data_IF_936772133353
#
_entry.id   IF_936772133353
#
_cell.length_a   1.000
_cell.length_b   1.000
_cell.length_c   1.000
_cell.angle_alpha   90.00
_cell.angle_beta   90.00
_cell.angle_gamma   90.00
#
_symmetry.space_group_name_H-M   'P 1'
#
loop_
_entity.id
_entity.type
_entity.pdbx_description
1 polymer ?
#
# COMPACT_ATOMS: atom_id res chain seq x y z
N UNK A 1 31.57 -8.37 7.49
CA UNK A 1 30.62 -9.30 7.89
C UNK A 1 29.52 -8.59 6.87
N UNK A 2 28.39 -8.93 6.27
CA UNK A 2 27.45 -8.35 5.22
C UNK A 2 26.35 -7.51 6.44
N UNK A 3 26.35 -6.40 5.95
CA UNK A 3 24.78 -5.70 7.17
C UNK A 3 23.90 -6.57 7.03
N UNK A 4 23.15 -7.04 8.00
CA UNK A 4 21.81 -7.36 7.70
C UNK A 4 20.53 -6.61 7.92
N UNK A 5 18.94 -6.95 7.78
CA UNK A 5 18.27 -5.86 7.97
C UNK A 5 16.82 -7.21 8.06
N UNK A 6 16.03 -6.94 9.36
CA UNK A 6 15.57 -7.71 9.71
C UNK A 6 13.64 -7.18 9.19
N UNK A 7 13.24 -8.42 8.62
CA UNK A 7 11.74 -8.14 7.48
C UNK A 7 10.76 -8.81 8.48
N UNK A 8 9.70 -8.20 9.27
CA UNK A 8 8.34 -8.62 9.95
C UNK A 8 7.62 -7.94 8.96
N UNK A 9 6.80 -9.33 8.51
CA UNK A 9 5.02 -9.82 8.03
C UNK A 9 4.22 -9.75 9.37
N UNK A 10 3.17 -8.60 9.75
CA UNK A 10 2.14 -8.83 9.92
C UNK A 10 0.75 -9.92 9.26
N UNK A 11 1.01 -10.90 10.16
CA UNK A 11 0.18 -11.95 9.86
C UNK A 11 -1.34 -11.99 10.01
N UNK A 12 -2.25 -12.62 9.08
CA UNK A 12 -3.94 -12.71 9.32
C UNK A 12 -3.81 -13.71 9.86
N UNK A 13 -4.38 -14.25 11.27
CA UNK A 13 -4.77 -15.55 11.74
C UNK A 13 -5.93 -15.45 13.25
N UNK A 14 -6.06 -16.26 13.55
CA UNK A 14 -6.82 -16.51 14.46
C UNK A 14 -6.76 -15.44 15.68
N UNK A 15 -5.79 -14.86 16.31
CA UNK A 15 -5.30 -13.89 16.97
C UNK A 15 -5.25 -12.75 16.40
N UNK A 16 -5.21 -12.43 15.07
CA UNK A 16 -4.86 -11.28 14.74
C UNK A 16 -5.78 -11.07 13.94
N UNK A 17 -6.80 -11.23 13.97
CA UNK A 17 -8.32 -10.85 12.67
C UNK A 17 -8.61 -9.39 13.16
N UNK A 18 -7.48 -9.04 11.98
CA UNK A 18 -7.53 -7.44 12.10
C UNK A 18 -9.06 -6.79 11.72
N UNK A 19 -9.71 -7.74 11.19
CA UNK A 19 -11.09 -7.05 10.15
C UNK A 19 -12.12 -6.96 11.28
N UNK A 20 -11.46 -7.17 12.48
CA UNK A 20 -12.21 -7.07 14.01
C UNK A 20 -12.21 -5.53 14.77
N UNK A 21 -10.94 -5.66 14.57
CA UNK A 21 -10.04 -4.95 15.25
C UNK A 21 -10.63 -3.22 14.58
N UNK A 22 -10.89 -2.50 15.37
CA UNK A 22 -10.55 -0.81 15.46
C UNK A 22 -9.38 -0.41 14.81
N UNK A 23 -9.43 1.41 14.30
CA UNK A 23 -7.77 1.29 13.75
C UNK A 23 -7.00 1.88 14.45
N UNK A 24 -7.50 1.89 15.85
CA UNK A 24 -6.12 2.50 17.35
C UNK A 24 -5.61 1.28 17.46
N UNK A 25 -6.72 0.28 17.47
CA UNK A 25 -5.86 -1.18 17.83
C UNK A 25 -5.30 -1.75 16.59
N UNK A 26 -5.40 -2.47 15.66
CA UNK A 26 -4.48 -1.47 14.41
C UNK A 26 -3.31 -1.23 14.08
N UNK A 27 -3.48 0.21 14.94
CA UNK A 27 -2.28 0.86 15.23
C UNK A 27 -1.24 0.56 16.11
N UNK A 28 -1.83 -0.19 17.33
CA UNK A 28 -1.47 -0.75 18.56
C UNK A 28 -0.32 -2.40 17.64
N UNK A 29 -1.08 -2.65 17.13
CA UNK A 29 -0.40 -4.10 16.48
C UNK A 29 1.03 -3.61 15.82
N UNK A 30 0.85 -2.45 14.53
CA UNK A 30 2.19 -2.15 13.95
C UNK A 30 2.66 -1.44 15.16
N UNK A 31 2.99 -1.25 16.22
CA UNK A 31 3.46 -0.70 17.55
C UNK A 31 3.94 -1.65 18.11
N UNK A 32 3.28 -2.80 18.33
CA UNK A 32 3.87 -3.96 18.99
C UNK A 32 4.83 -5.11 18.01
N UNK A 33 4.75 -4.47 16.75
CA UNK A 33 5.07 -5.78 15.29
C UNK A 33 7.16 -4.76 15.67
N UNK A 34 6.87 -3.55 16.00
CA UNK A 34 8.45 -2.67 15.58
C UNK A 34 8.79 -2.76 17.20
N UNK A 35 8.16 -3.12 18.26
CA UNK A 35 8.81 -3.57 19.50
C UNK A 35 9.11 -4.45 19.85
N UNK A 36 8.41 -5.74 18.81
CA UNK A 36 9.18 -7.04 19.08
C UNK A 36 10.36 -6.92 18.37
N UNK A 37 10.36 -6.57 17.23
CA UNK A 37 11.15 -6.95 15.84
C UNK A 37 12.54 -6.07 16.75
N UNK A 38 12.24 -4.52 17.63
CA UNK A 38 13.12 -3.90 18.14
C UNK A 38 14.25 -5.19 19.33
N UNK A 39 13.27 -6.17 19.69
CA UNK A 39 14.09 -6.53 20.78
C UNK A 39 14.22 -7.48 19.95
N UNK A 40 14.23 -8.39 19.23
CA UNK A 40 14.97 -9.40 18.39
C UNK A 40 16.55 -8.82 18.10
N UNK A 41 16.35 -7.27 17.63
CA UNK A 41 17.66 -6.63 17.00
C UNK A 41 18.53 -6.19 17.90
N UNK A 42 18.45 -5.98 19.49
CA UNK A 42 18.94 -6.09 20.32
C UNK A 42 19.19 -7.19 20.94
N UNK A 43 18.78 -8.37 20.76
CA UNK A 43 19.31 -9.47 21.78
C UNK A 43 19.95 -10.43 20.74
N UNK A 44 19.88 -10.27 19.52
CA UNK A 44 20.05 -11.01 18.70
C UNK A 44 21.57 -10.48 18.66
N UNK A 45 22.56 -11.94 17.85
CA UNK A 45 24.07 -11.83 17.59
C UNK A 45 23.68 -11.06 15.68
N UNK A 46 22.99 -10.29 15.85
CA UNK A 46 23.03 -10.19 14.27
C UNK A 46 23.95 -8.43 14.03
N UNK A 47 23.77 -8.69 12.60
CA UNK A 47 25.45 -7.66 12.31
C UNK A 47 24.62 -6.31 11.48
N UNK A 48 23.72 -6.06 12.27
CA UNK A 48 22.67 -4.66 11.86
C UNK A 48 23.53 -3.48 11.95
N UNK A 49 23.42 -2.76 11.20
CA UNK A 49 23.63 -1.27 11.11
C UNK A 49 22.57 -0.35 11.76
N UNK A 50 22.37 0.42 12.97
CA UNK A 50 21.39 0.97 13.47
C UNK A 50 21.56 2.53 12.71
N UNK A 51 22.34 2.66 11.71
CA UNK A 51 22.09 4.31 11.21
C UNK A 51 21.77 3.93 9.58
N UNK A 52 21.61 2.51 9.10
CA UNK A 52 20.47 2.10 7.78
C UNK A 52 19.32 1.57 8.45
N UNK A 53 18.92 1.44 7.39
CA UNK A 53 17.59 0.65 7.06
C UNK A 53 17.60 -0.39 8.07
N UNK A 54 17.77 -0.92 9.48
CA UNK A 54 17.56 -2.23 10.33
C UNK A 54 16.49 -2.81 10.04
N UNK A 55 15.43 -2.72 10.06
CA UNK A 55 14.07 -3.10 9.92
C UNK A 55 13.06 -2.77 8.19
N UNK A 56 11.97 -3.91 8.30
CA UNK A 56 10.88 -3.58 7.26
C UNK A 56 9.85 -4.39 7.69
N UNK A 57 8.67 -3.39 8.24
CA UNK A 57 7.74 -4.02 9.16
C UNK A 57 6.44 -4.00 8.16
N UNK A 58 5.80 -5.08 7.57
CA UNK A 58 4.97 -4.99 6.21
C UNK A 58 3.51 -5.59 6.38
N UNK A 59 2.27 -4.98 6.79
CA UNK A 59 1.06 -5.48 6.43
C UNK A 59 0.36 -5.78 5.86
N UNK A 60 -1.04 -6.72 5.07
CA UNK A 60 -1.47 -6.63 4.02
C UNK A 60 -2.31 -5.76 3.99
N UNK A 61 -3.12 -6.14 2.44
CA UNK A 61 -4.13 -4.59 2.25
C UNK A 61 -5.07 -4.64 3.12
N UNK A 62 -5.84 -3.48 3.39
CA UNK A 62 -6.94 -2.81 3.67
C UNK A 62 -6.51 -3.05 4.84
N UNK A 63 -5.42 -3.58 5.75
CA UNK A 63 -5.01 -3.53 7.54
C UNK A 63 -5.59 -2.23 7.87
N UNK A 64 -5.86 -1.12 7.20
CA UNK A 64 -6.34 0.17 7.70
C UNK A 64 -7.72 0.77 6.98
N UNK A 65 -8.32 -0.41 6.94
CA UNK A 65 -10.09 -0.07 6.02
C UNK A 65 -10.65 -0.77 6.86
N UNK A 66 -11.88 -0.42 7.57
CA UNK A 66 -12.90 -1.03 8.42
C UNK A 66 -13.85 -1.52 7.28
N UNK A 67 -14.74 -2.53 7.49
CA UNK A 67 -16.19 -2.81 7.07
C UNK A 67 -17.32 -2.21 7.13
N UNK A 68 -18.05 -1.11 5.92
CA UNK A 68 -18.90 -0.49 6.14
C UNK A 68 -20.21 -1.24 5.96
N UNK A 69 -20.53 -1.04 7.39
CA UNK A 69 -22.05 -1.87 7.41
C UNK A 69 -23.33 -1.02 6.79
N UNK A 70 -23.25 -0.31 6.36
CA UNK A 70 -24.90 0.35 5.50
C UNK A 70 -25.10 -0.16 3.93
N UNK A 71 -24.47 -0.82 3.52
CA UNK A 71 -24.19 -1.87 2.60
C UNK A 71 -24.59 -3.44 3.19
N UNK A 72 -26.12 -3.13 3.22
CA UNK A 72 -26.41 -4.40 4.04
C UNK A 72 -26.26 -6.13 4.05
N UNK A 73 -25.67 -6.29 3.04
CA UNK A 73 -24.77 -7.41 2.14
C UNK A 73 -23.75 -7.22 1.82
N UNK A 74 -22.54 -6.14 1.62
CA UNK A 74 -21.80 -6.06 0.92
C UNK A 74 -20.21 -6.11 1.97
N UNK A 75 -19.27 -6.68 1.21
CA UNK A 75 -17.86 -6.66 1.91
C UNK A 75 -16.88 -5.52 1.67
N UNK A 76 -17.76 -4.50 1.45
CA UNK A 76 -16.66 -3.04 0.88
C UNK A 76 -16.16 -2.82 2.01
N UNK A 77 -14.55 -2.93 2.19
CA UNK A 77 -13.79 -2.26 2.91
C UNK A 77 -13.35 -0.57 2.72
N UNK A 78 -13.72 0.16 3.30
CA UNK A 78 -13.35 1.77 3.97
C UNK A 78 -12.97 2.11 4.94
N UNK A 79 -12.72 3.07 4.49
CA UNK A 79 -12.36 3.96 6.24
C UNK A 79 -12.80 5.38 5.48
N UNK A 80 -13.25 6.53 6.30
CA UNK A 80 -13.67 7.64 6.25
C UNK A 80 -11.90 8.58 6.06
N UNK A 81 -11.58 9.27 5.04
CA UNK A 81 -10.34 10.17 4.84
C UNK A 81 -9.78 10.43 6.15
N UNK A 82 -10.58 11.14 7.02
CA UNK A 82 -10.51 11.45 7.85
C UNK A 82 -9.71 10.53 9.29
N UNK A 83 -10.56 9.52 9.46
CA UNK A 83 -9.97 8.33 10.16
C UNK A 83 -8.56 8.07 8.95
N UNK A 84 -8.61 7.98 8.12
CA UNK A 84 -6.80 7.79 7.37
C UNK A 84 -5.71 8.31 7.76
N UNK A 85 -6.42 9.88 7.80
CA UNK A 85 -5.44 10.90 8.36
C UNK A 85 -4.72 10.44 9.48
N UNK A 86 -5.80 10.40 10.74
CA UNK A 86 -5.37 10.32 11.75
C UNK A 86 -4.60 9.10 11.75
N UNK A 87 -5.18 7.91 11.48
CA UNK A 87 -4.12 6.62 11.12
C UNK A 87 -2.87 7.02 10.86
N UNK A 88 -2.78 7.45 9.81
CA UNK A 88 -1.47 8.13 9.11
C UNK A 88 -0.41 8.88 10.10
N UNK A 89 -1.41 10.18 10.83
CA UNK A 89 -0.46 10.42 11.88
C UNK A 89 -0.05 9.86 13.29
N UNK A 90 -0.69 8.62 13.56
CA UNK A 90 0.38 8.15 14.91
C UNK A 90 1.13 7.29 14.61
N UNK A 91 0.80 6.57 12.92
CA UNK A 91 2.11 5.69 12.40
C UNK A 91 3.10 6.42 12.06
N UNK A 92 3.47 7.72 11.72
CA UNK A 92 4.14 8.55 11.44
C UNK A 92 4.74 8.84 12.86
N UNK A 93 4.12 8.75 13.99
CA UNK A 93 4.76 8.70 15.36
C UNK A 93 5.47 7.98 15.75
N UNK A 94 5.08 6.77 15.50
CA UNK A 94 5.34 5.32 15.93
C UNK A 94 7.32 5.22 14.52
N UNK A 95 6.74 5.73 13.60
CA UNK A 95 8.61 5.51 12.50
C UNK A 95 9.50 6.47 13.48
N UNK A 96 9.22 7.58 14.08
CA UNK A 96 10.15 8.33 15.00
C UNK A 96 10.32 8.07 15.92
N UNK A 97 9.69 7.32 17.06
CA UNK A 97 10.54 6.24 17.98
C UNK A 97 11.09 5.04 17.49
N UNK A 98 10.74 4.54 16.70
CA UNK A 98 11.61 3.51 16.15
C UNK A 98 12.29 3.39 14.86
N UNK A 99 13.15 4.26 15.35
CA UNK A 99 14.07 4.83 14.13
C UNK A 99 14.59 3.76 13.32
N UNK A 100 15.03 4.12 11.70
CA UNK A 100 15.41 3.18 10.88
C UNK A 100 14.89 1.84 10.30
N UNK A 101 13.05 1.78 11.23
CA UNK A 101 12.59 1.06 10.67
C UNK A 101 11.86 1.46 9.78
N UNK A 102 11.70 0.76 7.98
CA UNK A 102 10.69 0.91 7.47
C UNK A 102 9.26 0.50 7.77
N UNK A 103 7.75 1.38 8.27
CA UNK A 103 6.55 0.57 8.36
C UNK A 103 6.00 0.86 6.79
N UNK A 104 5.85 -0.28 6.35
CA UNK A 104 4.55 -0.20 5.37
C UNK A 104 3.19 -1.12 5.71
N UNK A 105 2.40 -0.27 6.57
CA UNK A 105 0.93 -0.38 7.31
C UNK A 105 0.03 -1.41 6.49
N UNK A 106 0.34 -2.15 5.74
CA UNK A 106 -0.38 -2.35 4.43
C UNK A 106 -1.31 -1.05 3.79
N UNK A 107 -2.12 -1.63 3.11
CA UNK A 107 -3.36 -0.87 2.47
C UNK A 107 -4.29 -0.01 3.20
N UNK A 108 -4.79 1.15 2.87
CA UNK A 108 -6.26 1.57 3.17
C UNK A 108 -6.82 2.13 1.78
N UNK A 109 -8.28 1.21 1.38
CA UNK A 109 -9.62 1.84 1.23
C UNK A 109 -9.91 2.75 1.93
N UNK A 110 -9.96 4.39 1.40
CA UNK A 110 -10.93 5.43 2.29
C UNK A 110 -11.48 5.72 0.75
N UNK A 111 -12.62 6.91 1.44
CA UNK A 111 -13.58 7.35 1.19
C UNK A 111 -13.49 9.04 1.59
N UNK A 112 -13.55 9.89 0.28
CA UNK A 112 -13.17 11.17 0.31
C UNK A 112 -14.57 11.66 -0.08
N UNK A 113 -15.69 12.79 0.83
CA UNK A 113 -16.79 13.31 0.27
C UNK A 113 -16.05 14.27 -0.59
N UNK A 114 -17.08 14.57 -1.68
CA UNK A 114 -16.97 15.52 -2.48
C UNK A 114 -18.00 16.81 -2.33
N UNK A 115 -18.03 17.80 -1.60
CA UNK A 115 -19.06 18.84 -1.65
C UNK A 115 -18.71 19.86 -2.91
N UNK A 116 -19.53 19.65 -4.10
CA UNK A 116 -19.47 20.40 -5.15
C UNK A 116 -19.81 22.06 -4.78
N UNK A 117 -20.16 22.26 -3.65
CA UNK A 117 -20.53 23.53 -3.80
C UNK A 117 -19.76 24.18 -3.49
N UNK A 118 -18.57 23.95 -2.63
CA UNK A 118 -17.33 24.46 -2.60
C UNK A 118 -16.24 24.39 -3.95
N UNK A 119 -15.32 25.38 -3.49
CA UNK A 119 -14.52 25.61 -5.01
C UNK A 119 -13.42 24.18 -5.05
N UNK A 120 -12.77 23.66 -3.55
CA UNK A 120 -12.08 21.87 -3.37
C UNK A 120 -13.09 21.49 -3.85
N UNK A 121 -14.42 20.95 -3.56
CA UNK A 121 -15.42 20.09 -4.59
C UNK A 121 -15.69 20.02 -5.76
N UNK A 122 -15.46 21.19 -6.68
CA UNK A 122 -15.66 21.81 -7.95
C UNK A 122 -14.15 21.26 -8.72
N UNK A 123 -12.88 21.40 -7.73
CA UNK A 123 -11.55 21.04 -8.10
C UNK A 123 -11.41 19.55 -8.39
N UNK A 124 -11.95 18.73 -7.13
CA UNK A 124 -12.05 17.28 -7.32
C UNK A 124 -12.79 17.13 -8.28
N UNK A 125 -13.86 17.60 -8.45
CA UNK A 125 -14.71 16.93 -9.70
C UNK A 125 -14.63 16.63 -11.19
N UNK A 126 -13.57 17.92 -10.92
CA UNK A 126 -12.02 18.31 -12.12
C UNK A 126 -11.61 17.29 -12.63
N UNK A 127 -10.79 16.58 -11.87
CA UNK A 127 -9.60 16.17 -11.68
C UNK A 127 -10.30 14.37 -11.22
N UNK A 128 -11.35 14.27 -11.03
CA UNK A 128 -11.99 12.37 -11.39
C UNK A 128 -12.50 12.63 -12.79
N UNK A 129 -12.83 14.08 -13.48
CA UNK A 129 -13.03 13.85 -14.85
C UNK A 129 -12.04 13.49 -15.41
N UNK A 130 -10.88 14.60 -15.35
CA UNK A 130 -9.68 14.41 -16.13
C UNK A 130 -9.07 12.76 -15.47
N UNK A 131 -9.16 12.03 -14.93
CA UNK A 131 -8.63 10.57 -14.44
C UNK A 131 -9.52 10.07 -15.06
N UNK A 132 -10.62 10.22 -15.32
CA UNK A 132 -11.40 9.01 -15.92
C UNK A 132 -11.48 9.16 -17.69
N UNK A 133 -11.16 10.55 -18.07
CA UNK A 133 -10.48 10.45 -19.68
C UNK A 133 -9.40 9.88 -19.89
N UNK A 134 -8.76 9.27 -18.78
CA UNK A 134 -7.05 9.12 -19.08
C UNK A 134 -7.19 7.82 -18.50
N UNK A 135 -8.33 6.97 -17.60
CA UNK A 135 -8.52 5.52 -18.02
C UNK A 135 -8.53 4.96 -19.08
N UNK A 136 -7.54 3.71 -19.16
CA UNK A 136 -7.50 2.91 -20.54
C UNK A 136 -7.74 1.57 -20.17
N UNK A 137 -8.83 1.23 -20.59
CA UNK A 137 -8.76 -0.36 -20.47
C UNK A 137 -8.27 -1.51 -20.63
N UNK A 138 -7.11 -1.19 -20.81
CA UNK A 138 -5.80 -2.17 -21.75
C UNK A 138 -5.75 -3.56 -21.49
N UNK A 139 -6.41 -4.17 -20.35
CA UNK A 139 -7.02 -5.27 -20.03
C UNK A 139 -7.63 -5.78 -19.29
N UNK A 140 -8.05 -4.54 -18.14
CA UNK A 140 -8.93 -4.77 -16.88
C UNK A 140 -10.46 -5.28 -16.47
N UNK A 141 -10.69 -6.20 -16.38
CA UNK A 141 -11.82 -6.42 -15.82
C UNK A 141 -12.11 -5.21 -14.74
N UNK A 142 -12.81 -4.57 -15.44
CA UNK A 142 -13.57 -3.52 -15.01
C UNK A 142 -15.11 -3.72 -14.54
N UNK A 143 -15.19 -4.04 -13.47
CA UNK A 143 -16.69 -3.93 -12.98
C UNK A 143 -17.19 -2.91 -13.27
N UNK A 144 -18.97 -2.88 -13.73
CA UNK A 144 -19.77 -1.25 -14.00
C UNK A 144 -20.72 -1.48 -13.19
N UNK A 145 -21.11 -0.21 -12.67
CA UNK A 145 -21.93 -0.09 -12.29
C UNK A 145 -23.74 -0.60 -13.03
N UNK A 146 -24.70 -1.27 -12.11
CA UNK A 146 -25.58 -2.00 -12.63
C UNK A 146 -26.69 -1.14 -13.83
N UNK A 147 -26.79 -1.87 -14.92
CA UNK A 147 -27.30 -1.20 -16.07
C UNK A 147 -26.30 -0.52 -17.14
N UNK A 148 -24.77 -0.50 -16.81
CA UNK A 148 -23.54 0.05 -17.34
C UNK A 148 -23.20 -0.85 -18.21
N UNK A 149 -23.46 -1.20 -19.77
CA UNK A 149 -22.69 -2.84 -19.94
C UNK A 149 -21.19 -2.46 -20.57
N UNK A 150 -20.47 -1.20 -20.97
CA UNK A 150 -19.59 -1.27 -21.21
C UNK A 150 -18.81 0.35 -20.74
N UNK A 151 -17.33 0.13 -21.14
CA UNK A 151 -16.58 1.42 -20.34
C UNK A 151 -16.98 3.12 -20.83
N UNK A 152 -17.48 3.11 -22.48
CA UNK A 152 -17.87 4.21 -22.59
C UNK A 152 -19.25 4.91 -21.88
N UNK A 153 -20.37 4.09 -21.43
CA UNK A 153 -21.40 4.07 -21.02
C UNK A 153 -21.13 4.44 -19.43
N UNK A 154 -20.07 3.85 -18.91
CA UNK A 154 -18.81 3.96 -17.76
C UNK A 154 -18.96 5.43 -17.47
N UNK A 155 -18.06 5.86 -18.28
CA UNK A 155 -17.28 7.45 -18.37
C UNK A 155 -18.88 8.39 -18.45
N UNK A 156 -19.43 8.04 -19.51
CA UNK A 156 -20.68 9.18 -19.66
C UNK A 156 -21.29 8.99 -18.17
N UNK A 157 -21.98 7.75 -17.62
CA UNK A 157 -22.70 7.30 -16.67
C UNK A 157 -22.27 8.74 -15.50
N UNK A 158 -20.49 8.05 -14.87
CA UNK A 158 -19.75 9.33 -13.88
C UNK A 158 -19.75 10.54 -14.34
N UNK A 159 -19.31 11.10 -15.48
CA UNK A 159 -19.77 12.45 -16.34
C UNK A 159 -21.39 13.07 -15.74
N UNK A 160 -21.81 12.57 -15.91
CA UNK A 160 -23.30 13.01 -15.79
C UNK A 160 -23.53 12.90 -14.24
N UNK A 161 -23.23 12.08 -13.22
CA UNK A 161 -23.29 11.81 -11.90
C UNK A 161 -22.61 13.38 -11.36
N UNK A 162 -21.42 13.50 -11.64
CA UNK A 162 -20.29 14.42 -11.44
C UNK A 162 -20.98 15.86 -11.87
N UNK A 163 -21.49 15.86 -12.71
CA UNK A 163 -21.79 17.25 -13.45
C UNK A 163 -23.46 17.39 -12.20
N UNK A 164 -23.78 16.72 -11.66
CA UNK A 164 -25.30 17.03 -10.98
C UNK A 164 -24.83 17.65 -9.49
N UNK A 165 -25.32 18.85 -9.05
CA UNK A 165 -25.19 19.03 -8.00
C UNK A 165 -25.50 18.93 -7.13
N UNK A 166 -27.20 18.42 -7.32
CA UNK A 166 -28.10 17.56 -6.33
C UNK A 166 -27.31 16.07 -5.31
N UNK A 167 -26.00 15.49 -6.26
CA UNK A 167 -26.01 14.27 -5.95
C UNK A 167 -24.70 14.25 -4.76
N UNK A 168 -24.58 13.79 -4.05
CA UNK A 168 -23.63 13.23 -2.48
C UNK A 168 -22.64 12.57 -3.27
N UNK A 169 -21.45 12.84 -3.68
CA UNK A 169 -20.71 12.09 -4.07
C UNK A 169 -19.37 11.70 -3.39
N UNK A 170 -18.76 10.24 -3.15
CA UNK A 170 -17.39 9.73 -2.76
C UNK A 170 -16.66 9.53 -3.87
N UNK A 171 -15.09 9.81 -3.15
CA UNK A 171 -14.15 9.18 -4.27
C UNK A 171 -13.67 8.39 -3.21
N UNK A 172 -13.31 6.85 -3.92
CA UNK A 172 -12.80 6.36 -3.11
C UNK A 172 -11.20 5.86 -3.75
N UNK A 173 -10.18 5.38 -3.01
CA UNK A 173 -8.87 5.35 -3.43
C UNK A 173 -8.86 4.28 -2.41
N UNK A 174 -7.78 3.24 -2.52
CA UNK A 174 -7.20 2.61 -2.16
C UNK A 174 -5.49 2.98 -2.41
N UNK A 175 -4.84 2.91 -1.28
CA UNK A 175 -3.68 3.47 -0.80
C UNK A 175 -2.65 2.80 -0.04
N UNK A 176 -0.97 2.49 -0.46
CA UNK A 176 -0.10 2.25 0.76
C UNK A 176 0.27 3.52 1.04
N UNK A 177 0.79 3.37 2.30
CA UNK A 177 1.87 4.17 2.47
C UNK A 177 3.52 3.57 3.46
N UNK A 178 4.21 4.38 3.03
CA UNK A 178 5.74 3.51 3.89
C UNK A 178 6.06 5.34 4.78
N UNK A 179 6.67 4.99 5.90
CA UNK A 179 7.47 5.47 6.82
C UNK A 179 8.36 5.15 7.17
N UNK A 180 9.26 6.66 7.38
CA UNK A 180 10.48 6.30 7.87
C UNK A 180 11.18 7.69 8.80
N UNK A 181 11.29 7.38 10.03
CA UNK A 181 12.12 8.62 10.54
C UNK A 181 11.00 9.62 11.04
N UNK A 182 9.55 9.55 10.81
CA UNK A 182 8.73 10.52 10.31
C UNK A 182 8.41 11.32 8.87
N UNK A 183 9.62 10.62 8.42
CA UNK A 183 8.59 10.78 6.62
C UNK A 183 7.66 10.21 5.89
N UNK A 184 7.36 10.13 5.12
CA UNK A 184 5.72 9.45 4.50
C UNK A 184 6.17 9.61 2.94
N UNK A 185 6.04 8.09 2.14
CA UNK A 185 6.02 8.05 0.92
C UNK A 185 4.59 7.42 0.67
N UNK A 186 3.32 7.75 -0.57
CA UNK A 186 2.37 7.39 -0.63
C UNK A 186 2.55 6.34 -1.85
N UNK A 187 1.98 5.47 -2.13
CA UNK A 187 1.81 4.54 -3.51
C UNK A 187 -0.39 4.65 -3.33
N UNK A 188 -0.67 4.75 -4.60
CA UNK A 188 -1.64 4.50 -4.72
C UNK A 188 -2.17 3.62 -5.82
N UNK A 189 -2.90 2.13 -5.62
CA UNK A 189 -3.67 1.39 -6.20
C UNK A 189 -3.95 1.87 -7.51
N UNK A 190 -2.91 1.34 -8.75
CA UNK A 190 -3.42 2.43 -10.15
C UNK A 190 -4.15 1.45 -10.74
N UNK A 191 -4.25 -0.12 -10.82
CA UNK A 191 -5.75 -0.57 -11.31
C UNK A 191 -6.35 -1.50 -10.16
N UNK A 192 -7.94 -1.45 -10.14
CA UNK A 192 -8.85 -1.66 -9.73
C UNK A 192 -8.73 -3.10 -9.83
N UNK A 193 -9.17 -4.02 -9.07
CA UNK A 193 -10.12 -5.85 -9.07
C UNK A 193 -11.09 -5.55 -8.20
N UNK A 194 -12.21 -5.19 -9.19
CA UNK A 194 -13.90 -5.74 -8.39
C UNK A 194 -13.72 -4.33 -7.57
N UNK A 195 -13.02 -3.47 -7.08
CA UNK A 195 -12.84 -1.85 -6.49
C UNK A 195 -14.86 -1.75 -6.69
N UNK A 196 -15.25 -1.63 -7.77
CA UNK A 196 -16.01 -0.77 -8.32
C UNK A 196 -17.30 -1.96 -7.95
N UNK A 197 -17.14 -3.31 -7.40
CA UNK A 197 -18.42 -4.22 -7.18
C UNK A 197 -18.86 -3.82 -5.64
N UNK A 198 -19.81 -3.72 -6.31
CA UNK A 198 -21.38 -4.10 -5.34
C UNK A 198 -21.12 -2.23 -4.47
N UNK A 199 -20.37 -1.46 -5.16
CA UNK A 199 -19.97 0.13 -4.70
C UNK A 199 -21.73 0.19 -4.86
N UNK A 200 -21.93 1.31 -3.85
CA UNK A 200 -23.41 2.42 -4.05
C UNK A 200 -23.23 3.01 -5.50
N UNK A 201 -24.19 3.76 -5.97
CA UNK A 201 -24.05 4.74 -7.18
C UNK A 201 -23.30 6.15 -6.64
N UNK A 202 -23.16 6.27 -5.36
CA UNK A 202 -22.61 7.68 -4.99
C UNK A 202 -21.26 7.43 -4.46
N UNK A 203 -20.63 6.62 -5.02
CA UNK A 203 -19.14 5.92 -4.93
C UNK A 203 -18.41 5.57 -6.58
N UNK A 204 -17.52 6.49 -6.27
CA UNK A 204 -16.37 6.56 -7.90
C UNK A 204 -15.31 6.15 -7.54
N UNK A 205 -14.68 5.02 -7.64
CA UNK A 205 -13.51 4.55 -7.80
C UNK A 205 -12.94 4.59 -9.18
N UNK A 206 -11.53 5.28 -9.20
CA UNK A 206 -10.93 5.90 -10.09
C UNK A 206 -9.54 5.08 -10.29
N UNK A 207 -9.12 4.42 -11.64
CA UNK A 207 -7.80 4.11 -11.82
C UNK A 207 -6.63 5.04 -11.86
N UNK A 208 -5.16 4.70 -11.66
CA UNK A 208 -4.11 6.06 -11.91
C UNK A 208 -3.16 5.22 -11.92
N UNK A 209 -3.21 5.23 -13.44
CA UNK A 209 -1.92 4.78 -14.20
C UNK A 209 -0.80 5.88 -13.70
N UNK A 210 -0.80 6.58 -13.75
CA UNK A 210 0.58 7.67 -13.35
C UNK A 210 1.15 8.49 -11.91
N UNK A 211 0.40 7.32 -11.10
CA UNK A 211 0.80 7.31 -9.56
C UNK A 211 2.12 6.35 -9.63
N UNK A 212 3.29 6.63 -8.94
CA UNK A 212 4.18 6.31 -9.03
C UNK A 212 4.67 4.73 -8.05
N UNK A 213 4.64 4.11 -8.58
CA UNK A 213 4.90 2.61 -8.14
C UNK A 213 6.62 2.31 -7.60
N UNK A 214 7.39 3.53 -7.60
CA UNK A 214 8.92 3.08 -7.50
C UNK A 214 9.21 4.38 -6.38
N UNK A 215 9.87 4.24 -5.35
CA UNK A 215 10.60 5.57 -4.70
C UNK A 215 11.85 5.11 -3.69
N UNK A 216 12.74 6.18 -4.06
CA UNK A 216 14.42 6.24 -2.98
C UNK A 216 14.06 6.16 -1.72
N UNK A 217 14.32 5.52 -0.82
CA UNK A 217 14.31 5.33 0.77
C UNK A 217 15.53 5.18 0.99
N UNK A 218 16.43 6.18 1.70
CA UNK A 218 17.34 6.17 2.06
C UNK A 218 18.37 5.10 1.18
N UNK A 219 18.60 5.61 0.52
CA UNK A 219 19.65 5.03 -0.62
C UNK A 219 18.87 4.22 -1.65
N UNK A 220 18.01 3.36 -1.63
CA UNK A 220 17.56 2.55 -1.62
C UNK A 220 15.88 2.21 -2.79
N UNK A 221 16.12 1.68 -3.62
CA UNK A 221 14.55 1.74 -4.39
C UNK A 221 13.56 0.43 -4.00
N UNK A 222 12.57 1.06 -3.58
CA UNK A 222 11.61 0.25 -3.31
C UNK A 222 10.40 0.67 -4.47
N UNK A 223 9.98 -0.73 -4.69
CA UNK A 223 8.87 -1.00 -6.06
C UNK A 223 7.96 -1.55 -4.67
N UNK A 224 6.81 -1.25 -5.14
CA UNK A 224 5.45 -1.27 -4.66
C UNK A 224 4.22 -1.83 -5.18
N UNK A 225 3.64 -2.86 -4.93
CA UNK A 225 1.96 -3.32 -5.69
C UNK A 225 0.75 -3.59 -4.56
N UNK A 226 -0.05 -3.27 -5.00
CA UNK A 226 -1.44 -3.65 -4.26
C UNK A 226 -1.84 -4.44 -4.63
N UNK A 227 -1.98 -6.00 -4.31
CA UNK A 227 -2.50 -6.86 -4.82
C UNK A 227 -3.10 -7.14 -6.40
N UNK A 228 -3.94 -7.01 -7.09
CA UNK A 228 -3.97 -7.57 -8.28
C UNK A 228 -2.91 -6.89 -9.69
N UNK A 229 -2.15 -5.67 -9.05
CA UNK A 229 -0.91 -4.74 -9.85
C UNK A 229 -0.14 -6.15 -10.02
N UNK A 230 0.16 -7.05 -8.85
CA UNK A 230 1.22 -7.61 -8.76
C UNK A 230 0.83 -9.15 -9.97
N UNK A 231 -0.41 -9.38 -10.50
CA UNK A 231 -0.89 -10.13 -11.31
C UNK A 231 -1.31 -9.86 -12.42
N UNK A 232 -0.73 -8.12 -12.49
CA UNK A 232 -0.79 -7.50 -13.78
C UNK A 232 0.73 -7.21 -14.40
N UNK A 233 1.51 -7.53 -12.96
CA UNK A 233 2.71 -7.22 -13.50
C UNK A 233 2.96 -5.77 -13.80
N UNK A 234 2.34 -4.96 -13.17
CA UNK A 234 2.33 -3.17 -13.20
C UNK A 234 3.35 -2.73 -12.71
N UNK A 235 4.46 -3.16 -11.64
CA UNK A 235 5.74 -2.59 -11.71
C UNK A 235 6.67 -3.18 -12.54
N UNK A 236 6.64 -4.11 -12.81
CA UNK A 236 7.63 -4.40 -13.90
C UNK A 236 7.45 -3.85 -15.30
N UNK A 237 5.93 -3.71 -16.00
CA UNK A 237 5.65 -2.74 -16.72
C UNK A 237 6.55 -1.33 -16.83
N UNK A 238 5.92 -0.88 -15.61
CA UNK A 238 6.25 0.50 -15.21
C UNK A 238 8.13 0.48 -15.00
N UNK A 239 8.82 -0.37 -14.63
CA UNK A 239 10.26 -0.38 -14.98
C UNK A 239 10.94 -0.66 -15.73
N UNK A 240 10.25 -1.49 -16.91
CA UNK A 240 10.83 -2.38 -17.97
C UNK A 240 11.67 -2.64 -17.67
N UNK A 241 13.35 -2.46 -18.16
CA UNK A 241 14.63 -2.91 -17.92
C UNK A 241 15.26 -2.59 -16.46
N UNK A 242 14.41 -1.93 -16.00
CA UNK A 242 14.77 -1.19 -14.33
C UNK A 242 14.47 -2.59 -13.54
N UNK A 243 15.07 -2.13 -12.37
CA UNK A 243 14.84 -3.24 -11.23
C UNK A 243 15.07 -2.42 -10.07
N UNK A 244 14.46 -3.26 -8.81
CA UNK A 244 14.08 -2.16 -7.46
C UNK A 244 15.17 -3.23 -6.48
N UNK A 245 15.67 -2.63 -5.54
CA UNK A 245 16.09 -3.38 -4.44
C UNK A 245 15.23 -4.07 -3.40
N UNK A 246 14.33 -3.68 -3.28
CA UNK A 246 12.94 -4.21 -2.40
C UNK A 246 11.56 -4.17 -3.57
N UNK A 247 10.84 -5.49 -3.84
CA UNK A 247 9.73 -5.66 -4.36
C UNK A 247 8.75 -5.56 -3.10
N UNK A 248 8.16 -5.04 -2.89
CA UNK A 248 7.06 -5.10 -1.72
C UNK A 248 5.69 -5.41 -2.11
N UNK A 249 4.63 -6.59 -1.90
CA UNK A 249 3.58 -6.56 -2.67
C UNK A 249 2.83 -6.74 -0.96
N UNK A 250 1.32 -5.69 -1.03
CA UNK A 250 0.49 -5.90 0.11
C UNK A 250 -1.13 -6.40 -0.89
N UNK A 251 -1.42 -7.53 -0.32
CA UNK A 251 -2.94 -7.86 -1.15
C UNK A 251 -3.94 -8.55 0.26
N UNK A 252 -5.01 -8.34 0.14
CA UNK A 252 -5.54 -9.26 0.54
C UNK A 252 -6.31 -10.40 -0.78
N UNK A 253 -5.16 -11.38 -0.57
CA UNK A 253 -5.34 -12.26 -1.42
C UNK A 253 -4.85 -12.02 -3.00
N UNK A 254 -3.27 -12.32 -3.62
CA UNK A 254 -2.89 -12.53 -4.78
C UNK A 254 -2.13 -13.53 -4.80
N UNK A 255 -1.97 -14.14 -6.31
CA UNK A 255 -1.17 -15.63 -6.02
C UNK A 255 0.78 -14.87 -6.45
N UNK A 256 1.48 -15.12 -5.58
CA UNK A 256 2.69 -14.63 -6.80
C UNK A 256 3.22 -15.36 -8.13
N UNK A 257 3.45 -14.48 -8.68
CA UNK A 257 4.34 -14.74 -9.75
C UNK A 257 5.51 -13.61 -10.35
N UNK A 258 6.29 -15.15 -10.09
CA UNK A 258 7.71 -14.73 -10.84
C UNK A 258 8.20 -14.26 -11.78
N UNK A 259 7.06 -14.06 -12.63
CA UNK A 259 7.84 -13.65 -13.86
C UNK A 259 7.11 -12.04 -13.95
N UNK A 260 6.10 -11.63 -12.85
CA UNK A 260 6.42 -10.47 -12.79
C UNK A 260 7.17 -9.66 -11.47
N UNK A 261 7.85 -10.24 -11.08
CA UNK A 261 8.69 -9.89 -10.22
C UNK A 261 10.27 -8.87 -10.67
N UNK A 262 10.52 -8.20 -10.23
CA UNK A 262 11.74 -7.17 -10.90
C UNK A 262 12.40 -6.82 -9.65
N UNK A 263 13.56 -7.52 -9.88
CA UNK A 263 14.25 -7.02 -8.58
C UNK A 263 15.93 -7.02 -9.22
N UNK A 264 16.67 -6.30 -8.44
CA UNK A 264 18.40 -6.07 -8.57
C UNK A 264 19.05 -7.58 -8.31
N UNK A 265 20.09 -7.51 -8.20
CA UNK A 265 21.00 -9.07 -8.13
C UNK A 265 20.98 -9.07 -6.97
N UNK A 266 20.93 -8.34 -6.05
CA UNK A 266 20.86 -8.39 -4.66
C UNK A 266 19.60 -8.19 -3.97
N UNK A 267 18.81 -7.77 -4.46
CA UNK A 267 17.46 -7.49 -3.91
C UNK A 267 16.77 -8.57 -3.39
N UNK A 268 15.21 -7.96 -2.80
CA UNK A 268 14.37 -9.17 -2.28
C UNK A 268 12.72 -8.63 -2.50
N UNK A 269 11.97 -9.79 -2.80
CA UNK A 269 11.04 -9.54 -3.03
C UNK A 269 10.29 -9.85 -1.57
N UNK A 270 8.96 -9.31 -1.07
CA UNK A 270 8.37 -8.93 0.20
C UNK A 270 6.48 -9.23 -0.27
N UNK A 271 5.80 -10.41 0.13
CA UNK A 271 4.65 -10.18 -0.17
C UNK A 271 3.83 -10.38 1.12
N UNK A 272 3.21 -9.53 1.64
CA UNK A 272 2.31 -9.24 3.15
C UNK A 272 0.87 -9.82 2.43
N UNK A 273 -0.15 -11.11 2.66
CA UNK A 273 -1.35 -11.27 2.27
C UNK A 273 -2.06 -11.86 3.18
N UNK A 274 -3.31 -11.50 3.35
CA UNK A 274 -4.57 -11.54 4.37
C UNK A 274 -4.66 -13.30 4.11
N UNK A 275 -4.18 -14.04 2.82
CA UNK A 275 -3.83 -15.71 3.20
C UNK A 275 -2.31 -16.02 3.49
N UNK A 276 -1.98 -16.66 4.75
CA UNK A 276 -0.81 -16.87 5.35
C UNK A 276 0.22 -17.64 4.93
N UNK A 277 -0.30 -18.50 3.79
CA UNK A 277 0.43 -19.21 3.06
C UNK A 277 1.35 -18.75 1.50
N UNK A 278 0.74 -17.46 1.67
CA UNK A 278 0.84 -16.54 0.16
C UNK A 278 2.50 -15.34 0.84
N UNK A 279 2.03 -15.31 2.23
CA UNK A 279 3.17 -14.84 2.91
C UNK A 279 4.48 -15.11 2.47
N UNK A 280 5.82 -14.09 2.41
CA UNK A 280 6.72 -14.68 1.69
C UNK A 280 7.92 -13.25 1.86
N UNK A 281 9.39 -13.85 2.33
CA UNK A 281 10.58 -13.35 1.66
C UNK A 281 10.91 -14.30 0.64
N UNK A 282 11.48 -13.47 -0.17
CA UNK A 282 12.57 -14.70 -0.77
C UNK A 282 13.69 -13.25 -2.05
N UNK A 283 14.73 -13.94 -2.17
CA UNK A 283 15.75 -13.31 -3.11
C UNK A 283 15.41 -12.97 -4.06
N UNK A 284 16.72 -12.59 -5.27
CA UNK A 284 16.62 -12.43 -6.30
C UNK A 284 16.57 -14.07 -7.31
N UNK A 285 17.21 -14.82 -6.35
CA UNK A 285 17.14 -15.70 -7.26
C UNK A 285 15.88 -16.91 -6.72
N UNK A 286 14.97 -16.52 -6.26
CA UNK A 286 13.78 -16.56 -5.81
C UNK A 286 13.47 -17.83 -4.77
N UNK A 287 15.11 -18.09 -3.93
CA UNK A 287 14.95 -18.54 -3.08
C UNK A 287 14.30 -18.32 -1.62
N UNK A 288 13.23 -19.06 -1.33
CA UNK A 288 12.30 -18.63 0.17
C UNK A 288 13.30 -18.49 1.17
N UNK A 289 13.44 -17.19 1.99
CA UNK A 289 13.95 -17.18 3.16
C UNK A 289 13.38 -17.78 4.45
N UNK A 290 14.20 -18.64 5.08
CA UNK A 290 13.62 -18.90 6.64
C UNK A 290 13.04 -17.99 7.36
N UNK A 291 12.24 -18.10 8.10
CA UNK A 291 11.25 -17.10 8.77
C UNK A 291 11.51 -18.15 10.09
N UNK A 292 11.66 -17.33 10.95
CA UNK A 292 11.17 -17.29 12.64
C UNK A 292 9.53 -17.10 12.73
N UNK A 293 9.05 -17.99 13.58
CA UNK A 293 8.06 -17.14 13.81
C UNK A 293 8.10 -16.83 15.50
N UNK A 294 7.05 -15.49 15.87
CA UNK A 294 6.93 -14.97 17.08
C UNK A 294 5.56 -14.80 17.28
N UNK A 295 5.51 -15.67 18.86
CA UNK A 295 3.85 -15.69 19.06
C UNK A 295 2.63 -15.69 17.76
N UNK A 296 3.09 -16.51 17.05
CA UNK A 296 2.12 -16.80 15.89
C UNK A 296 1.49 -16.06 14.95
N UNK A 297 1.64 -14.43 15.59
CA UNK A 297 1.25 -13.18 14.77
C UNK A 297 2.07 -12.79 13.87
N UNK A 298 3.48 -12.90 13.95
CA UNK A 298 4.60 -12.11 13.09
C UNK A 298 5.48 -13.24 12.53
N UNK A 299 5.86 -13.03 11.62
CA UNK A 299 6.97 -13.64 10.42
C UNK A 299 7.93 -12.84 10.73
N UNK A 300 9.09 -13.08 11.08
CA UNK A 300 10.19 -12.35 11.22
C UNK A 300 11.18 -13.00 9.94
N UNK A 301 12.02 -12.66 9.41
CA UNK A 301 12.98 -13.11 8.32
C UNK A 301 14.35 -12.11 8.62
N UNK A 302 15.37 -12.57 8.40
CA UNK A 302 17.00 -11.96 8.44
C UNK A 302 17.27 -12.21 7.26
N UNK A 303 17.54 -11.15 6.42
CA UNK A 303 18.10 -10.75 5.04
C UNK A 303 19.80 -9.99 5.10
N UNK A 304 20.06 -10.46 4.35
CA UNK A 304 21.23 -9.69 4.09
C UNK A 304 20.73 -8.15 3.12
N UNK A 305 21.50 -7.06 3.63
CA UNK A 305 21.32 -5.59 3.30
C UNK A 305 21.25 -5.37 1.78
N UNK A 306 20.95 -4.91 1.12
CA UNK A 306 21.01 -4.60 -0.47
C UNK A 306 22.06 -3.69 -0.33
N UNK A 307 23.08 -3.52 -1.13
CA UNK A 307 24.38 -2.55 -0.82
C UNK A 307 23.07 -0.85 -1.47
N UNK A 308 23.42 0.15 -1.12
CA UNK A 308 22.82 1.67 -1.48
C UNK A 308 23.26 1.72 -2.70
N UNK A 309 22.25 2.32 -3.84
CA UNK A 309 22.55 2.37 -4.81
C UNK A 309 23.92 3.50 -5.22
N UNK A 310 25.07 3.02 -5.51
CA UNK A 310 26.19 3.76 -6.14
C UNK A 310 25.92 4.66 -6.90
N UNK A 311 25.80 5.85 -6.80
CA UNK A 311 25.58 7.04 -7.66
C UNK A 311 23.96 7.74 -7.96
N UNK A 312 23.26 7.17 -7.17
CA UNK A 312 21.74 8.53 -6.46
C UNK A 312 22.68 9.30 -5.96
N UNK A 313 23.16 10.40 -6.72
CA UNK A 313 23.33 11.78 -6.03
C UNK A 313 22.34 12.20 -4.99
N UNK A 314 22.44 12.44 -3.74
CA UNK A 314 21.77 13.32 -2.83
C UNK A 314 20.24 14.13 -3.62
N UNK A 315 19.43 12.93 -3.53
CA UNK A 315 18.05 13.52 -4.32
C UNK A 315 17.81 15.23 -4.10
N UNK A 316 17.48 15.43 -4.83
CA UNK A 316 16.26 16.78 -4.69
C UNK A 316 15.27 16.66 -3.72
N UNK A 317 15.45 16.95 -2.88
CA UNK A 317 14.33 17.11 -2.21
C UNK A 317 13.17 17.62 -2.62
N UNK A 318 12.03 16.24 -3.46
CA UNK A 318 11.30 16.53 -3.92
C UNK A 318 10.34 16.82 -2.30
N UNK A 319 9.78 18.26 -2.63
CA UNK A 319 9.56 19.03 -1.07
C UNK A 319 8.69 17.92 -0.18
N UNK A 320 9.28 17.51 0.79
CA UNK A 320 8.92 16.82 2.07
C UNK A 320 8.61 18.15 2.77
N UNK A 321 8.11 18.95 1.97
CA UNK A 321 6.91 19.49 2.52
C UNK A 321 5.66 18.92 3.46
N UNK A 322 5.90 18.24 4.70
CA UNK A 322 4.87 18.01 5.23
C UNK A 322 3.62 18.45 4.57
N UNK A 323 3.22 18.12 3.62
CA UNK A 323 2.04 19.06 2.74
C UNK A 323 1.35 19.06 3.46
N UNK A 324 0.77 20.59 4.40
CA UNK A 324 -0.38 20.58 4.68
C UNK A 324 -1.38 20.34 3.73
N UNK A 325 -1.98 19.31 3.98
CA UNK A 325 -2.35 18.74 2.72
C UNK A 325 -3.82 19.12 2.97
N UNK A 326 -3.99 20.20 2.07
CA UNK A 326 -5.78 20.08 1.95
C UNK A 326 -6.72 19.19 1.44
#
# INVERSE_FOLDING_TARGET
MTQQTVVTIIEKNSFNDYTKKTIEQRIEIINDACSETERLIKNGNQNIDTSEIRAIIVAPEYFLSRKYDAIRDGDVLFTHRDIMIYAREEIAKISTRYKNMLIVPGSAGYIKEVDKRTEKGKLRVQKALERLAEEDTGNAEIEYPRGVTDHAEYKAYWESKLASPQTSLFVYSNCMFAFLNGSMWKHRKTLGFNENKDMPDEFLSIDRPSDSAVVNIAGRTFGFEICFEHNQGVLKKLLGKSAVDFHIVVSDYVEKDNSHISLKSDGYFIHASTRPSDCIVQDSKRKKISTTQIDGNLSLYVIDTPAPAAGFGEQQSNDTTIATFE
#
